data_IF_795847149261
#
_entry.id   IF_795847149261
#
_cell.length_a   1.000
_cell.length_b   1.000
_cell.length_c   1.000
_cell.angle_alpha   90.00
_cell.angle_beta   90.00
_cell.angle_gamma   90.00
#
_symmetry.space_group_name_H-M   'P 1'
#
loop_
_entity.id
_entity.type
_entity.pdbx_description
1 polymer ?
#
# COMPACT_ATOMS: atom_id res chain seq x y z
N UNK A 1 -7.71 3.59 -10.79
CA UNK A 1 -7.10 3.38 -9.82
C UNK A 1 -6.88 2.57 -8.77
N UNK A 2 -5.31 1.62 -9.02
CA UNK A 2 -5.34 0.96 -7.95
C UNK A 2 -3.78 1.22 -7.40
N UNK A 3 -3.83 0.72 -5.98
CA UNK A 3 -2.32 0.74 -5.67
C UNK A 3 -1.76 -0.59 -5.29
N UNK A 4 -0.30 -1.08 -4.92
CA UNK A 4 0.30 -1.61 -4.19
C UNK A 4 0.82 -1.19 -2.78
N UNK A 5 0.61 -1.98 -1.59
CA UNK A 5 1.15 -1.02 -0.19
C UNK A 5 2.60 -2.49 -0.03
N UNK A 6 3.72 -2.17 -0.07
CA UNK A 6 4.75 -2.72 0.46
C UNK A 6 5.30 -2.22 1.62
N UNK A 7 5.94 -3.01 2.07
CA UNK A 7 7.13 -2.79 3.16
C UNK A 7 8.81 -3.40 2.81
N UNK A 8 9.70 -2.82 3.08
CA UNK A 8 10.70 -2.84 2.78
C UNK A 8 11.78 -2.06 4.34
N UNK A 9 13.04 -2.99 4.34
CA UNK A 9 14.02 -2.70 5.50
C UNK A 9 15.08 -2.21 4.45
N UNK A 10 15.40 -1.99 3.08
CA UNK A 10 16.29 -1.34 2.58
C UNK A 10 15.12 -1.52 1.09
N UNK A 11 15.91 0.54 0.73
CA UNK A 11 15.02 1.08 -0.13
C UNK A 11 16.37 1.80 -0.66
N UNK A 12 16.66 1.26 -1.98
CA UNK A 12 17.96 1.69 -2.64
C UNK A 12 17.49 2.68 -3.78
N UNK A 13 18.45 3.93 -4.05
CA UNK A 13 18.36 4.70 -4.72
C UNK A 13 19.37 4.70 -5.89
N UNK A 14 19.22 5.58 -7.04
CA UNK A 14 20.20 5.65 -8.02
C UNK A 14 20.77 7.30 -7.35
N UNK A 15 21.77 7.50 -8.51
CA UNK A 15 22.69 8.75 -8.81
C UNK A 15 21.57 9.86 -8.96
N UNK A 16 20.31 9.95 -9.06
CA UNK A 16 19.25 10.39 -9.72
C UNK A 16 18.52 10.45 -8.58
N UNK A 17 18.44 9.98 -7.47
CA UNK A 17 17.29 9.65 -6.45
C UNK A 17 15.93 8.93 -7.02
N UNK A 18 16.17 8.58 -8.19
CA UNK A 18 15.13 7.34 -8.51
C UNK A 18 15.65 6.02 -7.47
N UNK A 19 14.10 5.37 -7.49
CA UNK A 19 13.94 4.36 -6.62
C UNK A 19 14.29 2.87 -7.81
N UNK A 20 15.34 2.03 -6.87
CA UNK A 20 15.77 1.07 -7.41
C UNK A 20 14.39 -0.12 -7.20
N UNK A 21 13.78 -0.33 -8.07
CA UNK A 21 12.71 -1.56 -7.88
C UNK A 21 13.56 -2.85 -7.61
N UNK A 22 13.60 -3.34 -6.34
CA UNK A 22 14.02 -4.47 -6.09
C UNK A 22 12.74 -5.76 -5.03
N UNK A 23 12.54 -6.39 -5.58
CA UNK A 23 11.13 -7.28 -5.32
C UNK A 23 11.65 -8.29 -3.96
N UNK A 24 12.54 -8.55 -4.42
CA UNK A 24 13.31 -9.43 -3.46
C UNK A 24 13.47 -8.65 -1.64
N UNK A 25 13.73 -7.24 -1.55
CA UNK A 25 13.91 -6.22 -0.32
C UNK A 25 12.37 -6.60 0.55
N UNK A 26 11.23 -6.49 -0.31
CA UNK A 26 9.98 -6.86 0.27
C UNK A 26 10.21 -7.68 1.75
N UNK A 27 9.76 -7.52 2.60
CA UNK A 27 9.20 -8.99 3.65
C UNK A 27 7.90 -9.59 3.55
N UNK A 28 7.27 -8.81 2.87
CA UNK A 28 5.85 -9.49 2.44
C UNK A 28 5.21 -9.06 1.34
N UNK A 29 4.47 -9.82 1.01
CA UNK A 29 3.83 -9.70 -0.30
C UNK A 29 3.00 -8.62 -0.78
N UNK A 30 2.88 -7.64 -1.30
CA UNK A 30 2.42 -6.30 -1.35
C UNK A 30 0.84 -6.43 -1.37
N UNK A 31 0.18 -5.42 -0.57
CA UNK A 31 -1.47 -5.56 -0.86
C UNK A 31 -1.73 -4.88 -1.74
N UNK A 32 -2.85 -5.39 -2.69
CA UNK A 32 -3.85 -4.75 -3.47
C UNK A 32 -4.95 -3.97 -2.89
N UNK A 33 -4.39 -2.51 -3.19
CA UNK A 33 -5.66 -1.81 -2.94
C UNK A 33 -6.37 -1.15 -3.78
N UNK A 34 -7.88 -1.70 -4.33
CA UNK A 34 -8.91 -1.63 -5.17
C UNK A 34 -10.20 -1.04 -5.08
N UNK A 35 -10.44 -1.03 -3.26
CA UNK A 35 -11.58 -0.33 -3.38
C UNK A 35 -11.65 1.03 -3.87
N UNK A 36 -13.17 1.25 -4.35
CA UNK A 36 -13.12 2.60 -4.94
C UNK A 36 -13.56 3.80 -3.55
N UNK A 37 -14.09 3.51 -2.71
CA UNK A 37 -14.38 4.27 -1.40
C UNK A 37 -13.47 4.33 -0.65
N UNK A 38 -12.38 3.58 -0.50
CA UNK A 38 -11.05 3.09 0.04
C UNK A 38 -9.57 4.19 -0.78
N UNK A 39 -10.10 4.36 -2.33
CA UNK A 39 -8.79 4.47 -2.65
C UNK A 39 -8.98 6.17 -2.30
N UNK A 40 -9.84 6.90 -2.57
CA UNK A 40 -9.53 8.37 -2.05
C UNK A 40 -9.03 8.43 -0.70
N UNK A 41 -9.13 7.92 0.47
CA UNK A 41 -8.50 8.33 1.53
C UNK A 41 -7.43 7.62 1.40
N UNK A 42 -7.21 6.82 0.82
CA UNK A 42 -5.34 5.90 0.51
C UNK A 42 -4.46 6.96 -0.27
N UNK A 43 -5.06 7.71 -1.23
CA UNK A 43 -4.44 8.99 -1.59
C UNK A 43 -4.47 9.78 -0.53
N UNK A 44 -5.10 10.66 0.12
CA UNK A 44 -4.75 11.73 1.11
C UNK A 44 -3.81 11.23 1.94
N UNK A 45 -3.89 9.79 2.45
CA UNK A 45 -2.33 9.19 3.49
C UNK A 45 -1.17 9.59 2.51
N UNK A 46 -1.14 8.90 1.31
CA UNK A 46 0.39 9.09 1.14
C UNK A 46 0.71 10.02 0.29
N UNK A 47 -0.22 11.52 0.39
CA UNK A 47 -0.07 12.79 -0.02
C UNK A 47 1.69 13.39 0.64
N UNK A 48 1.63 12.67 1.19
CA UNK A 48 3.04 13.23 2.48
C UNK A 48 4.18 12.56 1.92
N UNK A 49 4.11 11.73 0.93
CA UNK A 49 4.93 10.71 1.16
C UNK A 49 6.13 11.51 -0.16
N UNK A 50 7.32 10.80 0.18
CA UNK A 50 8.46 11.44 -1.16
C UNK A 50 7.67 10.67 -2.85
N UNK A 51 7.37 11.33 -3.42
CA UNK A 51 7.29 10.95 -4.76
C UNK A 51 8.46 11.11 -6.00
N UNK A 52 9.33 9.49 -6.44
CA UNK A 52 10.11 9.82 -7.34
C UNK A 52 9.47 8.62 -8.47
N UNK A 53 10.41 8.68 -9.44
CA UNK A 53 10.52 7.53 -10.35
C UNK A 53 11.12 6.15 -10.09
N UNK A 54 10.46 5.21 -10.98
CA UNK A 54 10.87 3.62 -10.48
C UNK A 54 12.14 3.82 -11.62
N UNK A 55 13.10 2.69 -11.19
CA UNK A 55 14.30 2.00 -12.25
C UNK A 55 14.26 0.57 -12.15
N UNK A 56 14.45 -0.06 -13.31
CA UNK A 56 14.78 -1.41 -12.61
C UNK A 56 16.57 -1.86 -12.98
N UNK A 57 17.42 -2.29 -12.29
CA UNK A 57 18.16 -3.00 -12.57
C UNK A 57 18.26 -4.20 -12.78
N UNK A 58 18.83 -4.55 -14.22
CA UNK A 58 18.97 -5.91 -14.78
C UNK A 58 20.24 -6.72 -14.27
N UNK A 59 19.22 -7.91 -13.28
CA UNK A 59 20.56 -8.44 -12.86
C UNK A 59 20.96 -9.26 -13.45
N UNK A 60 20.94 -9.78 -15.06
CA UNK A 60 22.18 -10.04 -15.32
C UNK A 60 23.22 -9.51 -16.17
N UNK A 61 23.50 -8.42 -16.02
CA UNK A 61 24.78 -7.18 -16.42
C UNK A 61 25.22 -6.66 -15.14
N UNK A 62 25.96 -6.49 -14.32
CA UNK A 62 26.55 -5.39 -13.59
C UNK A 62 27.58 -4.71 -14.72
N UNK A 63 27.50 -4.59 -15.41
CA UNK A 63 28.24 -3.47 -16.13
C UNK A 63 27.10 -2.14 -17.01
N UNK A 64 25.79 -2.45 -17.02
CA UNK A 64 24.87 -1.82 -17.98
C UNK A 64 23.62 -1.38 -16.99
N UNK A 65 23.81 0.33 -17.24
CA UNK A 65 22.33 1.34 -16.86
C UNK A 65 21.04 1.02 -16.58
N UNK A 66 20.94 1.20 -15.38
CA UNK A 66 19.26 1.53 -15.38
C UNK A 66 18.30 1.80 -15.97
N UNK A 67 17.12 1.03 -16.47
CA UNK A 67 16.28 1.26 -17.76
C UNK A 67 14.85 1.89 -16.97
N UNK A 68 14.39 2.96 -17.13
CA UNK A 68 13.13 3.52 -16.35
C UNK A 68 12.03 2.48 -16.68
N UNK A 69 11.60 2.16 -15.42
CA UNK A 69 10.09 1.50 -15.15
C UNK A 69 9.66 2.57 -15.30
N UNK A 70 8.35 2.72 -16.41
CA UNK A 70 7.32 3.54 -16.45
C UNK A 70 6.32 3.54 -15.13
N UNK A 71 6.57 3.80 -13.94
CA UNK A 71 5.98 4.11 -12.88
C UNK A 71 6.42 4.91 -11.74
N UNK A 72 5.35 5.92 -11.04
CA UNK A 72 5.48 6.21 -10.13
C UNK A 72 5.64 5.38 -8.89
N UNK A 73 6.43 5.93 -7.84
CA UNK A 73 6.71 5.79 -6.76
C UNK A 73 6.59 6.22 -5.22
N UNK A 74 5.54 6.27 -4.81
CA UNK A 74 5.18 6.90 -3.28
C UNK A 74 6.47 5.98 -2.08
N UNK A 75 7.02 6.60 -1.49
CA UNK A 75 7.45 6.30 0.17
C UNK A 75 8.09 7.32 0.65
N UNK A 76 7.79 6.34 2.21
CA UNK A 76 7.78 7.26 3.35
C UNK A 76 8.71 6.38 4.62
N UNK A 77 9.33 7.26 5.27
CA UNK A 77 9.74 6.39 6.42
C UNK A 77 8.91 5.63 7.57
N UNK A 78 8.64 4.90 8.00
CA UNK A 78 7.44 4.06 8.55
C UNK A 78 7.66 5.21 10.12
N UNK A 79 8.40 5.41 10.65
CA UNK A 79 8.58 6.03 11.99
C UNK A 79 8.02 7.65 11.63
N UNK A 80 8.19 8.05 10.34
CA UNK A 80 7.66 9.71 9.58
C UNK A 80 6.25 9.82 9.23
N UNK A 81 6.06 9.04 9.17
CA UNK A 81 4.06 8.31 8.56
C UNK A 81 3.45 9.63 9.27
N UNK A 82 2.37 10.59 8.71
CA UNK A 82 1.61 11.47 9.32
C UNK A 82 0.44 10.25 9.52
N UNK A 83 0.59 10.81 11.29
CA UNK A 83 -0.47 10.17 12.33
C UNK A 83 -2.02 10.44 12.10
N UNK A 84 -1.94 11.58 11.34
CA UNK A 84 -3.46 12.32 11.35
C UNK A 84 -3.89 11.74 10.55
N UNK A 85 -3.18 11.30 9.13
CA UNK A 85 -3.73 11.04 7.94
C UNK A 85 -3.98 9.37 7.86
N UNK A 86 -3.25 8.98 8.90
CA UNK A 86 -3.09 7.59 9.03
C UNK A 86 -4.26 7.26 9.70
N UNK A 87 -4.68 8.17 10.94
CA UNK A 87 -5.83 8.29 11.65
C UNK A 87 -7.19 8.62 10.53
N UNK A 88 -7.01 9.01 10.55
CA UNK A 88 -8.41 9.34 8.96
C UNK A 88 -8.66 8.34 8.07
N UNK A 89 -7.61 7.27 7.48
CA UNK A 89 -7.82 6.25 6.62
C UNK A 89 -8.20 5.25 7.87
N UNK A 90 -7.69 5.10 9.00
CA UNK A 90 -8.46 4.16 9.79
C UNK A 90 -9.55 4.45 10.02
N UNK A 91 -10.15 5.40 10.48
CA UNK A 91 -11.65 5.92 10.56
C UNK A 91 -12.92 5.70 9.16
N UNK A 92 -11.68 6.40 8.17
CA UNK A 92 -12.71 5.27 7.29
C UNK A 92 -12.71 4.00 6.25
N UNK A 93 -11.86 3.53 6.83
CA UNK A 93 -11.69 2.12 7.12
C UNK A 93 -12.97 1.20 7.88
N UNK A 94 -13.18 1.93 9.16
CA UNK A 94 -14.28 1.88 10.27
C UNK A 94 -15.11 2.22 9.36
N UNK A 95 -15.57 3.21 8.79
CA UNK A 95 -17.18 3.86 8.14
C UNK A 95 -17.51 2.77 6.88
N UNK A 96 -16.40 2.55 6.29
CA UNK A 96 -16.57 1.49 5.34
C UNK A 96 -17.13 0.13 5.91
N UNK A 97 -16.39 -0.55 6.89
CA UNK A 97 -17.16 -1.73 7.46
C UNK A 97 -18.61 -1.54 8.30
N UNK A 98 -18.85 -0.57 9.17
CA UNK A 98 -20.30 -0.05 9.18
C UNK A 98 -21.24 0.31 7.89
N UNK A 99 -20.98 0.70 7.17
CA UNK A 99 -21.72 0.66 5.54
C UNK A 99 -22.03 -0.94 5.06
N UNK A 100 -21.05 -1.65 5.15
CA UNK A 100 -21.01 -2.75 4.26
C UNK A 100 -21.93 -3.55 5.23
N UNK A 101 -22.00 -3.63 6.56
CA UNK A 101 -22.63 -3.91 7.76
C UNK A 101 -24.15 -3.85 7.43
N UNK A 102 -24.89 -2.65 7.43
CA UNK A 102 -25.97 -1.96 7.24
C UNK A 102 -26.28 -2.41 5.91
N UNK A 103 -25.78 -2.79 4.71
CA UNK A 103 -26.53 -2.74 3.64
C UNK A 103 -26.81 -4.39 3.52
N UNK A 104 -25.90 -5.53 4.51
CA UNK A 104 -26.06 -6.92 4.67
C UNK A 104 -27.95 -7.23 4.67
N UNK A 105 -28.22 -8.03 4.07
CA UNK A 105 -29.50 -9.29 4.61
C UNK A 105 -29.07 -10.15 3.77
N UNK A 106 -29.99 -10.93 4.54
CA UNK A 106 -30.06 -12.52 4.81
C UNK A 106 -30.43 -12.85 2.88
N UNK A 107 -31.21 -12.10 2.31
CA UNK A 107 -31.45 -12.00 0.94
C UNK A 107 -30.72 -11.85 -0.01
N UNK A 108 -29.38 -10.73 0.33
CA UNK A 108 -28.25 -10.51 -0.33
C UNK A 108 -27.65 -11.63 -0.17
N UNK A 109 -27.03 -12.06 1.01
CA UNK A 109 -26.10 -13.52 1.59
C UNK A 109 -25.96 -14.36 0.28
N UNK A 110 -27.24 -14.72 -0.29
CA UNK A 110 -27.43 -15.42 -1.12
C UNK A 110 -27.33 -15.27 -2.63
N UNK A 111 -26.85 -14.21 -2.69
CA UNK A 111 -26.86 -13.38 -4.61
C UNK A 111 -25.79 -13.54 -5.07
N UNK A 112 -25.38 -14.23 -6.01
CA UNK A 112 -24.10 -14.01 -6.79
C UNK A 112 -23.27 -12.50 -7.01
N UNK A 113 -24.14 -11.63 -7.48
CA UNK A 113 -23.49 -10.24 -7.28
C UNK A 113 -23.21 -9.32 -5.89
N UNK A 114 -23.20 -10.68 -4.45
CA UNK A 114 -22.39 -10.21 -3.56
C UNK A 114 -20.86 -10.89 -3.58
N UNK A 115 -20.15 -11.62 -4.25
CA UNK A 115 -19.12 -11.79 -4.22
C UNK A 115 -18.26 -10.40 -4.47
N UNK A 116 -18.04 -9.53 -5.11
CA UNK A 116 -17.49 -8.88 -5.15
C UNK A 116 -17.19 -7.19 -3.87
N UNK A 117 -18.43 -7.80 -3.00
CA UNK A 117 -18.64 -6.48 -2.28
C UNK A 117 -17.59 -7.44 -1.02
N UNK A 118 -17.80 -8.65 -0.69
CA UNK A 118 -16.92 -9.64 0.36
C UNK A 118 -16.12 -9.52 -0.48
N UNK A 119 -15.23 -9.42 -1.65
CA UNK A 119 -14.16 -9.53 -1.84
C UNK A 119 -13.65 -8.03 -1.33
N UNK A 120 -13.85 -6.83 -1.62
CA UNK A 120 -13.87 -5.54 -1.05
C UNK A 120 -13.26 -5.53 0.20
N UNK A 121 -14.04 -6.43 1.16
CA UNK A 121 -14.47 -6.27 2.41
C UNK A 121 -12.83 -6.69 2.78
N UNK A 122 -12.58 -8.05 2.29
CA UNK A 122 -11.74 -8.82 2.58
C UNK A 122 -10.46 -8.15 2.36
N UNK A 123 -10.33 -7.14 1.24
CA UNK A 123 -9.12 -6.06 0.79
C UNK A 123 -9.32 -5.35 2.15
N UNK A 124 -10.22 -4.61 2.36
CA UNK A 124 -10.30 -3.73 3.40
C UNK A 124 -9.64 -4.25 4.80
N UNK A 125 -10.10 -5.63 5.39
CA UNK A 125 -9.59 -6.52 6.62
C UNK A 125 -8.18 -6.68 6.47
N UNK A 126 -7.76 -6.50 5.15
CA UNK A 126 -6.25 -7.14 4.70
C UNK A 126 -5.19 -5.45 4.96
N UNK A 127 -5.79 -4.32 4.20
CA UNK A 127 -5.39 -3.22 4.30
C UNK A 127 -4.89 -3.14 5.95
N UNK A 128 -6.37 -3.27 6.51
CA UNK A 128 -6.47 -2.90 8.23
C UNK A 128 -5.63 -3.54 9.25
N UNK A 129 -5.18 -4.80 8.97
CA UNK A 129 -4.16 -5.58 9.63
C UNK A 129 -2.90 -5.24 9.17
N UNK A 130 -2.67 -5.12 8.07
CA UNK A 130 -1.45 -4.57 7.68
C UNK A 130 -0.98 -3.25 8.20
N UNK A 131 -1.73 -2.51 8.46
CA UNK A 131 -1.44 -1.17 9.02
C UNK A 131 -1.40 -1.38 10.65
N UNK A 132 -2.05 -1.84 11.26
CA UNK A 132 -1.67 -2.33 12.75
C UNK A 132 -0.50 -3.25 12.80
N UNK A 133 -0.13 -3.45 11.79
CA UNK A 133 1.27 -4.47 12.17
C UNK A 133 2.63 -2.84 12.65
N UNK A 134 2.13 -2.28 11.13
CA UNK A 134 2.87 -1.12 11.85
C UNK A 134 2.77 -0.06 12.67
N UNK A 135 1.93 0.45 12.49
CA UNK A 135 1.24 0.95 14.16
C UNK A 135 1.06 1.14 15.21
N UNK A 136 1.02 -0.62 15.49
CA UNK A 136 1.63 -1.28 16.94
C UNK A 136 2.50 -2.05 17.56
N UNK A 137 3.19 -2.53 16.41
CA UNK A 137 4.32 -3.44 16.73
C UNK A 137 5.81 -2.44 17.33
N UNK A 138 6.17 -3.08 18.36
CA UNK A 138 7.11 -2.78 18.88
C UNK A 138 8.43 -3.07 18.38
N UNK A 139 8.69 -4.30 16.84
CA UNK A 139 9.82 -4.51 16.74
C UNK A 139 10.21 -3.46 15.85
N UNK A 140 11.90 -3.47 16.20
CA UNK A 140 12.71 -2.15 16.00
C UNK A 140 12.64 -2.28 13.66
N UNK A 141 12.54 -3.21 13.79
CA UNK A 141 12.46 -3.52 12.19
C UNK A 141 11.12 -2.69 11.43
N UNK A 142 10.17 -2.41 11.79
CA UNK A 142 8.97 -2.00 11.46
C UNK A 142 9.34 -0.19 11.87
N UNK A 143 10.29 0.10 12.33
CA UNK A 143 10.76 1.52 13.22
C UNK A 143 11.68 2.57 12.48
N UNK A 144 12.34 1.42 11.42
CA UNK A 144 13.84 1.53 10.82
C UNK A 144 13.64 1.15 9.12
N UNK A 145 12.12 0.73 9.04
CA UNK A 145 12.07 0.24 7.52
C UNK A 145 11.26 1.41 6.81
N UNK A 146 10.39 1.02 5.70
CA UNK A 146 9.76 2.15 4.63
C UNK A 146 8.48 1.64 4.19
N UNK A 147 7.76 2.86 4.35
CA UNK A 147 6.02 2.27 3.59
C UNK A 147 6.45 2.60 2.01
N UNK A 148 6.30 1.79 1.34
CA UNK A 148 6.28 1.78 -0.61
C UNK A 148 5.05 1.40 -1.12
N UNK A 149 4.83 2.39 -1.88
CA UNK A 149 3.32 2.17 -2.67
C UNK A 149 3.38 2.76 -4.10
N UNK A 150 3.02 1.52 -5.21
CA UNK A 150 2.90 1.83 -6.46
C UNK A 150 1.69 1.76 -6.72
N UNK A 151 1.34 2.63 -7.86
CA UNK A 151 0.21 2.67 -8.91
C UNK A 151 0.16 1.62 -9.60
N UNK A 152 -1.47 1.13 -9.90
CA UNK A 152 -1.35 -0.14 -10.66
C UNK A 152 -2.04 0.47 -11.46
N UNK A 153 -2.16 0.46 -13.17
CA UNK A 153 -2.19 1.11 -14.20
C UNK A 153 -4.30 -0.53 -14.45
#
# INVERSE_FOLDING_TARGET
>A
MKYNLSFSLDLKQDEQANMIYEPESFIEKPISISVPDIIASFEDFIQSFDHVCLVEQHSHDASRKLQGLSGDVYFCWAKELDKTALAKLCEDLVHYFKKFNLSLSSEKFLDSEVSPQFSGLQEVITLRNYLARYAKSAKKMYKNGYVYVTPIG
#
